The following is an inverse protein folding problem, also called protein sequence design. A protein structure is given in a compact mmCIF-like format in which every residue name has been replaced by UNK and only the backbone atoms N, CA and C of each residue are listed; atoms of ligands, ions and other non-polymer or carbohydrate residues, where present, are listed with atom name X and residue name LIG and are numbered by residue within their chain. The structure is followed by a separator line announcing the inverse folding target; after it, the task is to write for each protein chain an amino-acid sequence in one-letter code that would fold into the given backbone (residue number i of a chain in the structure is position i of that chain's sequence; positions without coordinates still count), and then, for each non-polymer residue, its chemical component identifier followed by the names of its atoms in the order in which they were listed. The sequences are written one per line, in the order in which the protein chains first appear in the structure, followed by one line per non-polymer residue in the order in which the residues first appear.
data_IF_353985297337
#
_entry.id   IF_353985297337
#
_cell.length_a   1.000
_cell.length_b   1.000
_cell.length_c   1.000
_cell.angle_alpha   90.00
_cell.angle_beta   90.00
_cell.angle_gamma   90.00
#
_symmetry.space_group_name_H-M   'P 1'
#
loop_
_entity.id
_entity.type
_entity.pdbx_description
1 polymer ?
#
# COMPACT_ATOMS: atom_id res chain seq x y z
N UNK A 1 70.66 -55.34 -31.44
CA UNK A 1 71.34 -53.81 -32.74
C UNK A 1 70.36 -52.89 -31.77
N UNK A 2 70.32 -51.98 -30.83
CA UNK A 2 71.29 -50.38 -30.26
C UNK A 2 71.04 -49.86 -31.54
N UNK A 3 70.75 -48.36 -31.33
CA UNK A 3 71.14 -47.53 -29.60
C UNK A 3 70.04 -46.36 -30.45
N UNK A 4 70.04 -45.34 -29.50
CA UNK A 4 69.91 -44.23 -29.50
C UNK A 4 69.52 -42.97 -30.64
N UNK A 5 68.63 -41.75 -30.30
CA UNK A 5 68.24 -41.29 -28.97
C UNK A 5 68.77 -39.85 -29.62
N UNK A 6 67.41 -38.38 -29.27
CA UNK A 6 68.49 -37.39 -29.66
C UNK A 6 67.86 -36.32 -30.66
N UNK A 7 67.04 -35.06 -30.51
CA UNK A 7 67.24 -33.88 -29.66
C UNK A 7 66.18 -32.76 -29.89
N UNK A 8 65.82 -32.40 -28.88
CA UNK A 8 64.73 -31.54 -28.41
C UNK A 8 64.95 -30.27 -29.77
N UNK A 9 64.11 -29.74 -29.82
CA UNK A 9 63.95 -28.33 -29.65
C UNK A 9 62.21 -27.59 -29.50
N UNK A 10 61.98 -26.25 -28.65
CA UNK A 10 60.62 -25.82 -28.17
C UNK A 10 60.12 -25.48 -29.46
N UNK A 11 58.59 -24.72 -29.52
CA UNK A 11 57.98 -23.58 -28.83
C UNK A 11 56.53 -23.59 -28.21
N UNK A 12 56.47 -22.71 -27.04
CA UNK A 12 55.47 -23.11 -26.58
C UNK A 12 54.73 -21.36 -27.61
N UNK A 13 53.64 -21.54 -27.33
CA UNK A 13 52.66 -20.60 -27.67
C UNK A 13 51.03 -20.87 -26.64
N UNK A 14 51.42 -20.25 -25.14
CA UNK A 14 50.01 -20.44 -24.96
C UNK A 14 49.40 -19.09 -25.55
N UNK A 15 47.79 -19.95 -25.70
CA UNK A 15 47.00 -19.41 -26.18
C UNK A 15 46.64 -18.14 -24.83
N UNK A 16 46.89 -17.12 -25.23
CA UNK A 16 46.57 -15.83 -24.51
C UNK A 16 44.75 -16.07 -23.53
N UNK A 17 45.08 -16.31 -22.37
CA UNK A 17 43.69 -15.76 -21.43
C UNK A 17 43.52 -14.40 -22.06
N UNK A 18 42.83 -13.79 -22.22
CA UNK A 18 42.86 -12.38 -21.56
C UNK A 18 41.65 -12.17 -20.31
N UNK A 19 42.56 -12.10 -19.42
CA UNK A 19 41.76 -11.38 -18.27
C UNK A 19 41.31 -9.98 -18.48
N UNK A 20 40.01 -9.99 -18.75
CA UNK A 20 39.48 -8.76 -18.22
C UNK A 20 39.36 -8.18 -16.83
N UNK A 21 40.40 -7.62 -16.24
CA UNK A 21 39.99 -7.06 -14.97
C UNK A 21 39.14 -5.90 -15.33
N UNK A 22 37.69 -6.40 -14.99
CA UNK A 22 36.61 -5.24 -14.68
C UNK A 22 37.16 -4.83 -13.02
N UNK A 23 37.67 -3.59 -12.64
CA UNK A 23 37.42 -2.91 -11.75
C UNK A 23 36.06 -2.95 -10.86
N UNK A 24 35.81 -3.48 -9.69
CA UNK A 24 34.68 -3.63 -9.13
C UNK A 24 35.10 -2.26 -7.99
N UNK A 25 34.25 -1.27 -9.00
CA UNK A 25 33.65 0.34 -8.32
C UNK A 25 32.94 0.24 -6.84
N UNK A 26 33.61 0.15 -5.95
CA UNK A 26 32.95 0.28 -4.44
C UNK A 26 32.29 1.13 -5.12
N UNK A 27 30.53 1.01 -4.63
CA UNK A 27 29.79 1.89 -4.27
C UNK A 27 29.37 2.35 -3.04
N UNK A 28 30.21 3.53 -2.70
CA UNK A 28 30.14 4.14 -1.36
C UNK A 28 28.43 4.22 -1.15
N UNK A 29 27.87 3.59 -0.33
CA UNK A 29 26.59 3.74 0.40
C UNK A 29 27.09 4.86 1.33
N UNK A 30 26.28 6.23 0.31
CA UNK A 30 25.84 8.00 0.96
C UNK A 30 24.64 7.58 1.63
N UNK A 31 24.86 7.31 2.79
CA UNK A 31 23.70 7.81 3.91
C UNK A 31 22.66 8.98 3.09
N UNK A 32 21.52 8.60 2.73
CA UNK A 32 20.60 9.38 2.85
C UNK A 32 19.48 9.85 3.19
N UNK A 33 19.46 10.07 4.79
CA UNK A 33 17.93 10.19 5.75
C UNK A 33 16.82 10.41 4.88
N UNK A 34 15.93 9.04 4.69
CA UNK A 34 14.66 9.54 4.16
C UNK A 34 13.68 10.55 5.29
N UNK A 35 14.07 11.72 4.95
CA UNK A 35 13.29 13.18 4.94
C UNK A 35 12.12 12.67 4.44
N UNK A 36 11.00 11.96 5.30
CA UNK A 36 9.71 11.67 4.67
C UNK A 36 9.22 13.30 4.17
N UNK A 37 9.62 14.03 3.45
CA UNK A 37 9.17 15.38 3.35
C UNK A 37 8.36 14.81 1.85
N UNK A 38 7.01 14.56 2.15
CA UNK A 38 5.66 14.30 1.17
C UNK A 38 6.05 15.55 -0.53
N UNK A 39 6.65 15.10 -1.18
CA UNK A 39 6.73 15.91 -2.14
C UNK A 39 4.90 16.31 -2.79
N UNK A 40 4.50 17.31 -1.92
CA UNK A 40 2.89 17.83 -1.97
C UNK A 40 3.23 18.56 -3.10
N UNK A 41 1.89 17.87 -4.40
CA UNK A 41 1.91 18.77 -5.30
C UNK A 41 1.62 19.92 -5.34
N UNK A 42 2.62 20.99 -5.65
CA UNK A 42 2.30 22.64 -5.64
C UNK A 42 1.18 22.91 -6.59
N UNK A 43 0.20 23.75 -5.61
CA UNK A 43 -0.80 24.33 -5.58
C UNK A 43 -1.12 24.66 -7.42
N UNK A 44 -2.47 23.76 -7.65
CA UNK A 44 -2.39 24.18 -9.16
C UNK A 44 -3.58 25.08 -9.22
N UNK A 45 -3.73 25.91 -9.69
CA UNK A 45 -4.71 27.22 -10.00
C UNK A 45 -5.14 28.27 -8.81
N UNK A 46 -4.85 29.46 -9.03
CA UNK A 46 -4.62 30.39 -8.37
C UNK A 46 -5.63 30.79 -7.13
N UNK A 47 -5.48 31.13 -6.06
CA UNK A 47 -6.21 31.13 -4.60
C UNK A 47 -7.36 31.75 -4.69
N UNK A 48 -7.31 32.76 -5.64
CA UNK A 48 -8.91 33.20 -6.08
C UNK A 48 -9.99 32.72 -6.27
N UNK A 49 -9.47 31.23 -6.76
CA UNK A 49 -10.76 30.41 -7.10
C UNK A 49 -11.17 30.10 -6.41
N UNK A 50 -10.51 29.55 -5.10
CA UNK A 50 -10.92 28.80 -3.95
C UNK A 50 -11.74 29.62 -2.88
N UNK A 51 -11.36 30.81 -2.87
CA UNK A 51 -12.31 31.92 -1.88
C UNK A 51 -13.86 31.52 -1.79
N UNK A 52 -14.13 31.43 -3.12
CA UNK A 52 -15.76 30.94 -3.63
C UNK A 52 -15.74 29.61 -2.55
N UNK A 53 -15.23 28.58 -2.44
CA UNK A 53 -15.53 27.24 -1.83
C UNK A 53 -15.20 27.52 -0.58
N UNK A 54 -13.76 27.55 -0.66
CA UNK A 54 -13.08 27.49 1.00
C UNK A 54 -13.13 28.75 2.11
N UNK A 55 -13.99 29.87 1.45
CA UNK A 55 -13.98 30.82 2.96
C UNK A 55 -14.93 30.05 4.01
N UNK A 56 -14.68 30.43 4.93
CA UNK A 56 -13.51 31.78 5.46
C UNK A 56 -12.02 30.79 5.38
N UNK A 57 -11.70 30.18 5.60
CA UNK A 57 -10.26 29.62 5.71
C UNK A 57 -8.91 30.04 5.10
N UNK A 58 -8.50 30.49 5.94
CA UNK A 58 -6.59 31.09 5.46
C UNK A 58 -5.59 29.63 4.33
N UNK A 59 -5.12 30.13 3.99
CA UNK A 59 -4.10 29.60 3.10
C UNK A 59 -3.50 28.04 3.68
N UNK A 60 -3.66 28.10 5.16
CA UNK A 60 -3.16 26.92 5.94
C UNK A 60 -4.04 26.11 5.95
N UNK A 61 -5.46 26.34 6.51
CA UNK A 61 -6.76 25.60 6.97
C UNK A 61 -7.24 24.92 5.44
N UNK A 62 -7.08 25.64 4.28
CA UNK A 62 -7.05 25.16 2.90
C UNK A 62 -6.42 23.85 2.77
N UNK A 63 -5.19 24.08 3.21
CA UNK A 63 -4.10 23.00 2.87
C UNK A 63 -4.45 21.80 3.41
N UNK A 64 -4.55 21.65 4.57
CA UNK A 64 -5.54 20.92 5.81
C UNK A 64 -6.47 20.14 5.08
N UNK A 65 -7.42 21.28 5.18
CA UNK A 65 -8.56 20.50 4.34
C UNK A 65 -8.24 19.37 3.04
N UNK A 66 -7.17 20.37 2.27
CA UNK A 66 -7.14 19.44 1.01
C UNK A 66 -6.29 18.27 1.27
N UNK A 67 -5.23 17.71 2.48
CA UNK A 67 -4.58 16.70 2.87
C UNK A 67 -5.78 16.28 3.29
N UNK A 68 -6.41 16.71 4.34
CA UNK A 68 -8.10 15.47 4.73
C UNK A 68 -8.89 14.93 3.65
N UNK A 69 -9.49 15.63 2.78
CA UNK A 69 -9.51 15.21 1.21
C UNK A 69 -8.58 14.05 0.64
N UNK A 70 -7.90 13.84 0.30
CA UNK A 70 -6.54 13.10 -0.02
C UNK A 70 -6.52 11.68 0.42
N UNK A 71 -6.37 12.01 2.33
CA UNK A 71 -6.52 10.83 2.95
C UNK A 71 -7.72 10.25 3.12
N UNK A 72 -9.34 10.82 2.59
CA UNK A 72 -10.26 10.52 2.73
C UNK A 72 -10.66 9.61 1.77
N UNK A 73 -10.12 10.11 0.56
CA UNK A 73 -9.87 9.60 -1.34
C UNK A 73 -9.78 8.57 -0.95
N UNK A 74 -8.43 8.07 -0.44
CA UNK A 74 -6.92 6.96 -0.16
C UNK A 74 -8.08 6.08 0.48
N UNK A 75 -8.73 6.27 1.61
CA UNK A 75 -9.73 5.17 2.72
C UNK A 75 -10.59 4.73 1.88
N UNK A 76 -11.38 5.64 0.96
CA UNK A 76 -12.33 4.97 0.25
C UNK A 76 -11.77 4.00 -0.91
N UNK A 77 -10.59 4.37 -1.77
CA UNK A 77 -9.86 2.95 -2.36
C UNK A 77 -9.58 1.87 -1.67
N UNK A 78 -8.66 2.03 -0.31
CA UNK A 78 -8.46 1.03 0.72
C UNK A 78 -10.11 0.18 1.27
N UNK A 79 -11.03 0.65 1.42
CA UNK A 79 -12.16 -0.11 1.64
C UNK A 79 -13.20 -0.65 -0.02
N UNK A 80 -12.58 -0.11 -0.75
CA UNK A 80 -13.13 -0.84 -1.70
C UNK A 80 -12.06 -2.10 -2.15
N UNK A 81 -10.39 -2.17 -2.47
CA UNK A 81 -9.97 -2.97 -2.20
C UNK A 81 -9.75 -4.21 -1.27
N UNK A 82 -9.86 -3.95 -0.10
CA UNK A 82 -10.40 -4.58 0.91
C UNK A 82 -11.62 -5.57 1.19
N UNK A 83 -13.10 -4.47 0.16
CA UNK A 83 -14.05 -5.66 -0.40
C UNK A 83 -13.51 -6.73 -1.47
N UNK A 84 -12.69 -6.46 -2.01
CA UNK A 84 -12.62 -6.85 -3.18
C UNK A 84 -11.67 -8.09 -2.54
N UNK A 85 -10.74 -8.08 -1.73
CA UNK A 85 -9.60 -8.58 -1.40
C UNK A 85 -10.92 -10.21 -0.67
N UNK A 86 -11.71 -9.52 0.38
CA UNK A 86 -12.82 -10.22 1.21
C UNK A 86 -13.36 -11.40 0.47
N UNK A 87 -13.91 -10.83 -0.89
CA UNK A 87 -14.39 -11.59 -1.87
C UNK A 87 -13.66 -12.71 -2.59
N UNK A 88 -12.45 -12.15 -2.41
CA UNK A 88 -11.28 -13.44 -2.98
C UNK A 88 -11.22 -14.42 -2.17
N UNK A 89 -11.15 -13.86 -0.87
CA UNK A 89 -10.87 -14.58 -0.04
C UNK A 89 -11.67 -15.52 0.64
N UNK A 90 -12.96 -14.98 0.93
CA UNK A 90 -14.41 -16.32 0.77
C UNK A 90 -14.38 -17.06 -0.39
N UNK A 91 -13.87 -16.42 -1.72
CA UNK A 91 -13.99 -17.75 -2.80
C UNK A 91 -12.68 -18.75 -2.55
N UNK A 92 -12.01 -18.44 -1.83
CA UNK A 92 -10.80 -19.34 -2.14
C UNK A 92 -11.11 -19.97 -0.98
N UNK A 93 -11.21 -20.30 -0.11
CA UNK A 93 -12.16 -20.59 1.25
C UNK A 93 -13.09 -21.71 0.77
N UNK A 94 -13.94 -21.40 0.33
CA UNK A 94 -14.70 -22.67 -0.90
C UNK A 94 -14.13 -23.40 -1.62
N UNK A 95 -12.73 -23.23 -2.10
CA UNK A 95 -12.33 -24.11 -2.56
C UNK A 95 -11.23 -25.62 -1.77
N UNK A 96 -10.69 -24.56 -0.73
CA UNK A 96 -10.11 -25.59 0.45
C UNK A 96 -11.46 -26.19 0.83
N UNK A 97 -12.77 -25.99 1.28
CA UNK A 97 -12.85 -26.84 2.02
C UNK A 97 -13.66 -27.31 0.85
N UNK A 98 -14.25 -27.53 -0.68
CA UNK A 98 -14.31 -28.63 -1.51
C UNK A 98 -13.10 -29.62 -1.72
N UNK A 99 -12.16 -29.08 -1.61
CA UNK A 99 -10.92 -30.04 -2.22
C UNK A 99 -10.77 -30.97 -0.50
N UNK A 100 -10.96 -30.85 0.67
CA UNK A 100 -11.17 -31.32 2.16
C UNK A 100 -11.97 -32.05 1.79
N UNK A 101 -13.36 -31.58 1.69
CA UNK A 101 -14.88 -32.60 1.57
C UNK A 101 -14.37 -33.77 0.68
N UNK A 102 -13.68 -33.51 -0.36
CA UNK A 102 -13.41 -34.80 -1.24
C UNK A 102 -12.40 -35.78 -1.08
N UNK A 103 -11.16 -34.93 -0.35
CA UNK A 103 -10.20 -36.22 0.27
C UNK A 103 -10.99 -36.75 1.49
N UNK A 104 -11.70 -36.55 2.20
CA UNK A 104 -12.70 -36.89 3.45
C UNK A 104 -13.67 -37.97 2.51
N UNK A 105 -14.23 -37.41 1.52
CA UNK A 105 -15.04 -38.67 0.88
C UNK A 105 -14.28 -40.33 0.91
N UNK A 106 -13.31 -39.38 -0.23
CA UNK A 106 -12.47 -40.27 -1.05
C UNK A 106 -11.69 -41.57 0.23
N UNK A 107 -11.41 -41.42 1.43
CA UNK A 107 -10.51 -41.78 2.26
C UNK A 107 -11.69 -42.79 2.66
N UNK A 108 -13.13 -42.01 3.51
CA UNK A 108 -13.77 -42.66 3.89
C UNK A 108 -14.74 -44.18 2.79
N UNK A 109 -14.36 -44.24 1.54
CA UNK A 109 -15.04 -44.85 0.39
C UNK A 109 -13.53 -45.58 0.27
N UNK A 110 -12.50 -45.56 0.72
CA UNK A 110 -11.82 -46.44 0.39
C UNK A 110 -11.28 -46.19 -0.88
N UNK A 111 -11.29 -44.94 -1.44
CA UNK A 111 -11.14 -44.59 -3.34
C UNK A 111 -9.63 -44.40 -3.22
N UNK A 112 -9.28 -44.79 -4.41
CA UNK A 112 -7.58 -44.37 -5.21
C UNK A 112 -7.18 -43.96 -4.47
N UNK A 113 -5.91 -44.18 -4.26
CA UNK A 113 -4.56 -43.62 -3.12
C UNK A 113 -3.90 -42.96 -4.25
N UNK A 114 -3.80 -42.67 -5.24
CA UNK A 114 -2.99 -41.45 -6.24
C UNK A 114 -4.30 -40.68 -6.84
N UNK A 115 -5.31 -40.49 -6.56
CA UNK A 115 -6.54 -39.24 -6.49
C UNK A 115 -6.45 -38.79 -5.07
N UNK A 116 -6.62 -39.36 -3.64
CA UNK A 116 -5.72 -38.66 -2.83
C UNK A 116 -4.66 -38.00 -2.57
N UNK A 117 -4.00 -38.02 -3.23
CA UNK A 117 -2.72 -37.55 -3.20
C UNK A 117 -2.37 -36.20 -4.10
N UNK A 118 -3.36 -36.33 -5.37
CA UNK A 118 -3.74 -35.21 -6.36
C UNK A 118 -4.32 -34.27 -5.94
N UNK A 119 -5.62 -34.77 -4.51
CA UNK A 119 -6.44 -33.66 -4.43
C UNK A 119 -5.69 -33.11 -3.05
N UNK A 120 -4.83 -34.00 -2.13
CA UNK A 120 -3.79 -33.25 -1.27
C UNK A 120 -3.00 -32.43 -2.07
N UNK A 121 -1.97 -32.29 -2.94
CA UNK A 121 -1.17 -31.41 -3.55
C UNK A 121 -2.18 -30.70 -3.97
N UNK A 122 -3.30 -29.98 -4.64
CA UNK A 122 -3.83 -28.99 -4.78
C UNK A 122 -4.46 -28.13 -3.71
N UNK A 123 -4.91 -29.20 -2.42
CA UNK A 123 -5.65 -28.39 -0.98
C UNK A 123 -4.03 -27.46 -0.38
N UNK A 124 -2.84 -28.42 -0.29
CA UNK A 124 -1.43 -27.41 -0.07
C UNK A 124 -1.72 -26.06 -1.09
N UNK A 125 -1.79 -25.95 -2.38
CA UNK A 125 -1.50 -25.24 -3.06
C UNK A 125 -2.71 -23.86 -2.69
N UNK A 126 -3.61 -24.26 -2.45
CA UNK A 126 -5.30 -23.33 -2.08
C UNK A 126 -5.19 -23.33 -0.59
N UNK A 127 -4.29 -23.70 0.01
CA UNK A 127 -4.50 -23.15 1.45
C UNK A 127 -2.95 -21.69 1.03
N UNK A 128 -1.97 -22.15 0.53
CA UNK A 128 -0.37 -21.42 -0.04
C UNK A 128 -1.52 -19.96 -0.14
N UNK A 129 -2.31 -20.17 -1.47
CA UNK A 129 -3.27 -18.66 -1.95
C UNK A 129 -3.69 -18.10 -0.32
N UNK A 130 -4.39 -18.92 0.04
CA UNK A 130 -5.77 -18.23 1.12
C UNK A 130 -4.85 -17.80 1.55
N UNK A 131 -3.46 -18.16 2.47
CA UNK A 131 -2.65 -17.11 3.28
C UNK A 131 -1.82 -16.58 2.85
N UNK A 132 -1.76 -16.34 1.48
CA UNK A 132 -1.10 -14.72 0.58
C UNK A 132 -2.06 -13.63 1.12
N UNK A 133 -3.68 -14.36 0.79
CA UNK A 133 -4.81 -13.33 0.72
C UNK A 133 -4.77 -12.58 2.25
N UNK A 134 -4.60 -13.44 3.09
CA UNK A 134 -4.80 -13.27 4.73
C UNK A 134 -3.43 -12.34 4.86
N UNK A 135 -3.17 -12.35 4.08
CA UNK A 135 -1.24 -11.77 4.64
C UNK A 135 -1.65 -9.85 3.60
N UNK A 136 -2.07 -9.74 2.40
CA UNK A 136 -2.40 -8.82 2.04
C UNK A 136 -3.37 -7.91 2.89
N UNK A 137 -4.47 -8.65 3.16
CA UNK A 137 -5.49 -8.46 4.12
C UNK A 137 -5.11 -7.49 5.41
N UNK A 138 -4.26 -7.84 5.91
CA UNK A 138 -3.67 -7.29 6.80
C UNK A 138 -2.95 -6.23 6.59
N UNK A 139 -2.36 -6.06 5.37
CA UNK A 139 -1.59 -4.68 5.21
C UNK A 139 -2.45 -3.80 4.64
N UNK A 140 -3.58 -4.32 4.50
CA UNK A 140 -4.44 -3.18 4.05
C UNK A 140 -5.23 -2.60 4.92
N UNK A 141 -5.41 -3.48 6.27
CA UNK A 141 -6.13 -2.78 7.56
C UNK A 141 -4.76 -1.93 7.87
N UNK A 142 -3.65 -2.46 7.99
CA UNK A 142 -2.36 -1.22 8.57
C UNK A 142 -2.30 -0.03 7.91
N UNK A 143 -2.57 -0.37 7.01
CA UNK A 143 -2.63 1.36 6.17
C UNK A 143 -4.07 2.01 5.99
N UNK A 144 -5.08 1.31 6.21
CA UNK A 144 -6.21 2.09 6.38
C UNK A 144 -6.27 2.67 8.26
N UNK A 145 -6.01 1.81 8.82
CA UNK A 145 -5.69 2.56 10.30
C UNK A 145 -4.75 3.33 10.58
N UNK A 146 -3.49 3.55 10.17
CA UNK A 146 -2.46 4.64 9.78
C UNK A 146 -3.14 5.84 9.59
N UNK A 147 -3.96 5.38 8.11
CA UNK A 147 -4.34 6.84 7.71
C UNK A 147 -6.04 7.20 8.38
N UNK A 148 -6.64 6.43 8.97
CA UNK A 148 -7.40 7.11 10.02
C UNK A 148 -6.75 7.63 11.17
N UNK A 149 -5.33 6.80 11.48
CA UNK A 149 -4.60 8.33 12.85
C UNK A 149 -4.23 9.61 12.43
N UNK A 150 -3.74 9.80 11.32
CA UNK A 150 -3.68 11.39 10.40
C UNK A 150 -4.57 11.86 10.21
N UNK A 151 -6.03 11.26 9.63
CA UNK A 151 -7.22 12.33 9.70
C UNK A 151 -7.40 12.78 10.58
N UNK A 152 -7.34 11.85 12.11
CA UNK A 152 -7.24 12.54 13.66
C UNK A 152 -6.46 13.52 13.92
N UNK A 153 -5.43 13.10 13.25
CA UNK A 153 -4.38 14.27 13.63
C UNK A 153 -4.56 15.59 13.25
N UNK A 154 -4.98 15.62 12.01
CA UNK A 154 -5.35 16.33 11.05
C UNK A 154 -6.54 17.49 11.42
N UNK A 155 -7.45 16.75 12.14
CA UNK A 155 -8.41 17.44 12.37
C UNK A 155 -8.30 18.23 14.15
N UNK A 156 -7.35 17.83 14.59
CA UNK A 156 -7.23 18.65 15.33
C UNK A 156 -6.24 19.69 15.19
N UNK A 157 -5.03 20.07 14.34
CA UNK A 157 -4.41 20.50 13.71
C UNK A 157 -5.53 21.58 12.92
N UNK A 158 -6.31 21.15 12.40
CA UNK A 158 -7.41 22.64 12.14
C UNK A 158 -8.23 23.10 13.30
N UNK A 159 -8.53 22.54 14.07
CA UNK A 159 -9.15 22.74 15.07
C UNK A 159 -8.18 24.15 15.85
N UNK A 160 -7.06 23.70 15.96
CA UNK A 160 -6.01 24.44 16.32
C UNK A 160 -6.00 25.63 15.60
N UNK A 161 -5.82 26.01 14.39
CA UNK A 161 -5.69 26.88 13.42
C UNK A 161 -6.70 27.86 13.03
N UNK A 162 -8.06 27.19 13.07
CA UNK A 162 -9.11 27.58 12.65
C UNK A 162 -10.61 27.92 14.03
N UNK A 163 -9.80 28.47 14.77
CA UNK A 163 -10.64 27.88 16.25
C UNK A 163 -12.02 28.88 16.21
N UNK A 164 -11.90 30.15 15.30
CA UNK A 164 -13.45 30.89 14.69
C UNK A 164 -14.38 29.77 14.41
N UNK A 165 -14.02 28.77 13.72
CA UNK A 165 -15.04 27.56 12.71
C UNK A 165 -15.84 27.08 14.25
N UNK A 166 -15.48 26.82 15.20
CA UNK A 166 -15.91 26.20 16.43
C UNK A 166 -16.38 27.28 17.43
N UNK A 167 -17.95 27.21 17.30
CA UNK A 167 -18.82 28.01 17.90
C UNK A 167 -18.83 27.18 19.03
N UNK A 168 -18.46 27.63 20.11
CA UNK A 168 -18.71 27.27 22.19
C UNK A 168 -20.42 27.85 21.88
N UNK A 169 -20.95 26.14 22.05
CA UNK A 169 -22.34 26.40 22.05
C UNK A 169 -22.82 27.69 22.94
N UNK A 170 -23.43 28.88 22.37
CA UNK A 170 -23.44 30.01 22.98
C UNK A 170 -24.78 29.62 24.30
N UNK A 171 -23.84 30.61 25.20
CA UNK A 171 -24.11 30.06 27.19
C UNK A 171 -25.66 29.87 26.99
N UNK A 172 -26.18 29.18 27.39
CA UNK A 172 -27.64 29.26 27.68
C UNK A 172 -28.39 28.04 26.44
N UNK A 173 -28.75 26.87 27.30
CA UNK A 173 -29.23 25.64 27.19
C UNK A 173 -29.02 24.74 25.57
N UNK A 174 -28.39 23.43 26.04
CA UNK A 174 -28.26 22.25 24.99
C UNK A 174 -27.87 22.56 23.67
N UNK A 175 -27.18 23.88 23.31
CA UNK A 175 -26.53 24.20 22.21
C UNK A 175 -25.47 23.20 21.87
N UNK A 176 -25.76 22.24 20.90
CA UNK A 176 -24.62 20.99 20.46
C UNK A 176 -23.58 21.63 19.59
N UNK A 177 -21.77 21.69 20.62
CA UNK A 177 -21.23 22.60 19.60
C UNK A 177 -21.20 21.63 18.21
N UNK A 178 -21.30 22.45 17.36
CA UNK A 178 -21.12 21.95 15.76
C UNK A 178 -19.68 21.62 15.30
N UNK A 179 -19.65 20.33 15.30
CA UNK A 179 -18.41 19.62 14.79
C UNK A 179 -17.60 20.59 13.86
N UNK A 180 -16.01 20.90 13.98
CA UNK A 180 -15.81 21.27 12.77
C UNK A 180 -16.47 20.84 11.13
N UNK A 181 -16.37 19.19 11.41
CA UNK A 181 -16.85 18.31 10.31
C UNK A 181 -18.01 18.77 9.59
N UNK A 182 -18.93 19.15 10.28
CA UNK A 182 -20.36 19.59 10.14
C UNK A 182 -20.42 21.08 9.74
N UNK A 183 -19.43 22.07 10.06
CA UNK A 183 -19.63 23.42 9.37
C UNK A 183 -19.53 23.31 7.70
N UNK A 184 -20.62 24.20 7.19
CA UNK A 184 -21.03 24.08 6.04
C UNK A 184 -19.93 24.67 5.07
N UNK A 185 -18.72 25.26 5.32
CA UNK A 185 -17.79 25.98 4.67
C UNK A 185 -16.47 25.28 4.76
N UNK A 186 -16.86 23.89 5.88
CA UNK A 186 -15.50 22.76 5.78
C UNK A 186 -16.12 22.09 4.76
N UNK A 187 -17.52 21.37 5.01
CA UNK A 187 -18.29 20.48 4.02
C UNK A 187 -17.77 20.95 2.65
N UNK A 188 -18.11 22.28 2.28
CA UNK A 188 -18.18 22.78 0.72
C UNK A 188 -16.64 22.87 0.62
N UNK A 189 -15.69 23.03 1.08
CA UNK A 189 -14.42 22.90 1.16
C UNK A 189 -13.50 22.08 0.58
N UNK A 190 -14.13 20.65 1.44
CA UNK A 190 -13.84 19.19 1.44
C UNK A 190 -14.39 18.96 0.57
N UNK A 191 -15.88 18.80 -0.08
CA UNK A 191 -16.18 18.64 -1.21
C UNK A 191 -15.34 19.02 -3.03
N UNK A 192 -14.90 20.13 -2.76
CA UNK A 192 -14.45 20.85 -3.90
C UNK A 192 -13.09 19.95 -4.05
N UNK A 193 -12.21 19.73 -3.01
CA UNK A 193 -11.26 18.84 -3.36
C UNK A 193 -11.45 17.37 -3.51
N UNK A 194 -12.60 16.80 -3.01
CA UNK A 194 -13.10 15.19 -3.41
C UNK A 194 -13.32 15.47 -4.92
N UNK A 195 -14.34 16.42 -5.28
CA UNK A 195 -14.69 16.33 -6.49
C UNK A 195 -13.32 16.46 -7.87
N UNK A 196 -12.18 17.16 -7.36
CA UNK A 196 -10.93 16.62 -8.16
C UNK A 196 -10.15 15.44 -7.97
N UNK A 197 -10.46 14.95 -6.39
CA UNK A 197 -9.86 13.64 -6.42
C UNK A 197 -10.34 12.49 -7.36
N UNK A 198 -12.08 12.44 -8.10
CA UNK A 198 -12.67 11.44 -8.32
C UNK A 198 -13.11 11.46 -9.67
N UNK A 199 -11.91 12.54 -10.46
CA UNK A 199 -12.14 12.70 -12.00
C UNK A 199 -10.77 11.96 -12.32
#
# INVERSE_FOLDING_TARGET
MSTEASTSTTSTEASTYTMSAEASTSTASTSGASASGSEYSKFPKPYSELEAYCSPFNAGGMFLIEEFALNRHKLQELAEESSKKNHEESAQQQVVDELQEKIDALRKNSGPMLEIIEFEADLVIANGILSELEKEMRELFERYFELIGENATLREVLKEKDPKLYIPGSSGDNSEVMSLMEHPSFEKCLGYFLDRLSK
#
